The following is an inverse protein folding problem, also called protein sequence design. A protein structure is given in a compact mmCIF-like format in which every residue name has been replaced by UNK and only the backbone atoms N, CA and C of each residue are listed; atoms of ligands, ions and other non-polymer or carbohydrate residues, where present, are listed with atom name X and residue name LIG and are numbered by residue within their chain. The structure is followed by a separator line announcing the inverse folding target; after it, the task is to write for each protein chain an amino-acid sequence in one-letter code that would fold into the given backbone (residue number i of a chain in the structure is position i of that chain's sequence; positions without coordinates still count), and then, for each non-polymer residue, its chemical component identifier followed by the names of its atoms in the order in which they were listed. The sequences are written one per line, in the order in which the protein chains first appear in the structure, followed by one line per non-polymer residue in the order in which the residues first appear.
data_IF_189515619155
#
_entry.id   IF_189515619155
#
_cell.length_a   1.000
_cell.length_b   1.000
_cell.length_c   1.000
_cell.angle_alpha   90.00
_cell.angle_beta   90.00
_cell.angle_gamma   90.00
#
_symmetry.space_group_name_H-M   'P 1'
#
loop_
_entity.id
_entity.type
_entity.pdbx_description
1 polymer ?
#
# COMPACT_ATOMS: atom_id res chain seq x y z
N UNK A 1 -2.26 -3.80 7.07
CA UNK A 1 -2.44 -5.51 6.72
C UNK A 1 -1.15 -5.63 4.88
N UNK A 2 -0.33 -6.23 4.67
CA UNK A 2 0.12 -6.30 3.90
C UNK A 2 0.30 -8.20 3.37
N UNK A 3 -0.09 -7.89 2.49
CA UNK A 3 -0.26 -9.25 2.20
C UNK A 3 0.94 -9.52 0.48
N UNK A 4 1.98 -10.68 0.79
CA UNK A 4 2.33 -10.62 -0.43
C UNK A 4 1.57 -11.47 -1.61
N UNK A 5 2.09 -10.73 -2.85
CA UNK A 5 1.26 -11.56 -4.25
C UNK A 5 2.26 -12.30 -4.53
N UNK A 6 3.30 -11.68 -4.86
CA UNK A 6 4.76 -12.43 -6.01
C UNK A 6 5.84 -12.13 -5.01
N UNK A 7 6.58 -13.32 -4.70
CA UNK A 7 7.79 -13.26 -3.98
C UNK A 7 8.51 -14.56 -4.27
N UNK A 8 10.15 -13.60 -4.87
CA UNK A 8 10.93 -14.19 -4.65
C UNK A 8 11.66 -15.43 -3.93
N UNK A 9 11.57 -15.19 -2.13
CA UNK A 9 11.74 -15.84 -1.38
C UNK A 9 10.31 -16.13 -0.58
N UNK A 10 9.69 -16.76 -0.43
CA UNK A 10 8.96 -17.42 0.52
C UNK A 10 8.96 -17.84 1.82
N UNK A 11 10.12 -18.11 1.71
CA UNK A 11 11.01 -18.71 3.29
C UNK A 11 11.47 -17.23 4.25
N UNK A 12 11.59 -16.10 4.22
CA UNK A 12 11.47 -15.00 4.68
C UNK A 12 10.51 -14.75 5.51
N UNK A 13 10.79 -14.27 6.87
CA UNK A 13 10.25 -13.65 8.31
C UNK A 13 8.83 -12.49 7.55
N UNK A 14 8.35 -12.47 8.12
CA UNK A 14 7.40 -11.30 8.15
C UNK A 14 8.23 -10.07 8.35
N UNK A 15 8.30 -8.89 7.06
CA UNK A 15 8.35 -7.41 7.10
C UNK A 15 9.81 -7.75 5.82
N UNK A 16 10.30 -9.01 5.73
CA UNK A 16 11.35 -9.19 4.83
C UNK A 16 10.81 -9.80 3.71
N UNK A 17 11.35 -8.81 2.65
CA UNK A 17 11.50 -9.12 1.27
C UNK A 17 11.92 -8.91 0.47
N UNK A 18 11.93 -9.34 -0.74
CA UNK A 18 12.89 -8.73 -2.21
C UNK A 18 12.84 -8.31 -2.86
N UNK A 19 13.80 -7.73 -3.50
CA UNK A 19 13.25 -6.79 -4.73
C UNK A 19 12.46 -6.98 -5.90
N UNK A 20 11.74 -6.59 -6.34
CA UNK A 20 10.87 -6.64 -7.11
C UNK A 20 9.44 -7.53 -6.74
N UNK A 21 9.34 -8.07 -5.55
CA UNK A 21 8.66 -8.58 -4.99
C UNK A 21 7.18 -7.10 -4.69
N UNK A 22 5.95 -8.49 -5.12
CA UNK A 22 4.44 -7.44 -5.40
C UNK A 22 4.16 -7.41 -4.02
N UNK A 23 3.26 -5.92 -3.41
CA UNK A 23 2.76 -6.65 -2.04
C UNK A 23 1.11 -6.12 -2.45
N UNK A 24 0.12 -6.71 -1.61
CA UNK A 24 -1.12 -5.85 -1.80
C UNK A 24 -1.11 -5.53 -0.30
N UNK A 25 -1.38 -4.10 0.21
CA UNK A 25 -1.44 -3.09 1.29
C UNK A 25 -3.49 -3.50 1.17
N UNK A 26 -3.20 -4.19 2.66
CA UNK A 26 -5.35 -3.45 2.61
C UNK A 26 -4.85 -2.67 3.71
N UNK A 27 -5.80 -1.20 3.80
CA UNK A 27 -6.33 0.11 4.65
C UNK A 27 -7.61 -0.55 5.07
N UNK A 28 -7.93 -0.82 6.69
CA UNK A 28 -9.24 -0.50 6.89
C UNK A 28 -9.17 0.71 7.67
N UNK A 29 -10.07 1.23 7.53
CA UNK A 29 -10.57 2.62 8.37
C UNK A 29 -12.25 2.15 9.23
N UNK A 30 -12.14 2.48 10.61
CA UNK A 30 -13.60 2.15 11.00
C UNK A 30 -13.75 3.79 11.67
N UNK A 31 -14.82 3.98 11.37
CA UNK A 31 -15.25 5.50 11.73
C UNK A 31 -16.21 5.50 12.67
N UNK A 32 -16.18 6.46 14.05
CA UNK A 32 -16.70 6.13 15.10
C UNK A 32 -18.13 6.96 15.14
N UNK A 33 -17.92 8.15 14.22
CA UNK A 33 -18.88 8.94 13.70
C UNK A 33 -18.41 9.38 12.05
N UNK A 34 -19.92 9.88 11.43
CA UNK A 34 -19.36 10.15 9.91
C UNK A 34 -18.92 11.57 9.88
N UNK A 35 -18.12 11.41 8.70
CA UNK A 35 -17.29 12.42 8.70
C UNK A 35 -17.16 12.82 7.01
N UNK A 36 -16.83 14.49 7.11
CA UNK A 36 -17.11 14.63 5.60
C UNK A 36 -15.56 15.16 5.08
N UNK A 37 -15.18 15.33 3.73
CA UNK A 37 -13.58 15.49 3.51
C UNK A 37 -12.36 14.52 3.94
N UNK A 38 -12.86 13.88 4.42
CA UNK A 38 -11.65 12.90 4.81
C UNK A 38 -10.48 12.15 3.93
N UNK A 39 -9.08 12.72 4.60
CA UNK A 39 -8.00 11.82 3.81
C UNK A 39 -7.41 10.95 4.36
N UNK A 40 -7.15 9.92 3.97
CA UNK A 40 -6.33 8.77 3.87
C UNK A 40 -4.91 8.79 3.56
N UNK A 41 -4.05 8.27 4.11
CA UNK A 41 -2.60 8.75 4.11
C UNK A 41 -2.09 7.48 4.29
N UNK A 42 -1.17 6.45 3.32
CA UNK A 42 -0.50 5.14 3.99
C UNK A 42 0.83 5.89 3.17
N UNK A 43 2.12 6.09 3.75
CA UNK A 43 3.10 5.86 3.46
C UNK A 43 3.48 4.12 2.63
N UNK A 44 4.76 4.65 1.97
CA UNK A 44 4.91 3.19 1.31
C UNK A 44 6.61 3.03 1.52
N UNK A 45 7.37 2.11 0.94
CA UNK A 45 8.55 1.92 0.88
C UNK A 45 9.46 3.05 -0.07
N UNK A 46 10.32 3.53 0.35
CA UNK A 46 11.14 4.36 -0.63
C UNK A 46 11.62 4.04 -1.87
N UNK A 47 10.80 4.05 -2.99
CA UNK A 47 11.26 4.13 -4.19
C UNK A 47 10.47 2.85 -4.96
N UNK A 48 9.46 2.38 -4.39
CA UNK A 48 8.05 1.79 -4.54
C UNK A 48 7.20 2.35 -5.62
N UNK A 49 6.79 1.04 -6.98
CA UNK A 49 5.82 1.82 -7.34
C UNK A 49 4.79 1.23 -7.18
N UNK A 50 3.69 2.14 -7.09
CA UNK A 50 2.34 1.45 -6.69
C UNK A 50 1.50 1.43 -8.17
N UNK A 51 0.96 0.36 -8.46
CA UNK A 51 0.83 -0.26 -9.44
C UNK A 51 -0.43 0.09 -9.77
N UNK A 52 -0.83 0.34 -11.07
CA UNK A 52 -2.83 0.94 -11.56
C UNK A 52 -2.49 2.43 -11.42
N UNK A 53 -2.62 3.40 -11.81
CA UNK A 53 -2.09 4.70 -11.98
C UNK A 53 -3.77 5.44 -11.85
N UNK A 54 -4.86 3.91 -12.14
CA UNK A 54 -6.11 4.82 -11.99
C UNK A 54 -6.41 5.16 -13.92
N UNK A 55 -5.43 5.44 -14.58
CA UNK A 55 -5.56 5.65 -16.09
C UNK A 55 -5.09 4.68 -17.05
N UNK A 56 -6.69 3.98 -17.36
CA UNK A 56 -5.84 3.14 -18.72
C UNK A 56 -5.60 1.40 -18.32
N UNK A 57 -6.01 1.28 -19.29
CA UNK A 57 -5.29 -0.71 -19.42
C UNK A 57 -4.94 -1.00 -18.48
N UNK A 58 -3.38 -0.51 -18.40
CA UNK A 58 -2.18 -1.37 -17.82
C UNK A 58 -2.44 -1.60 -16.36
N UNK A 59 -3.78 -0.63 -15.49
CA UNK A 59 -3.98 -0.52 -14.12
C UNK A 59 -4.61 -1.63 -14.06
N UNK A 60 -5.61 -2.36 -15.07
CA UNK A 60 -6.95 -3.47 -15.00
C UNK A 60 -5.48 -4.94 -14.41
N UNK A 61 -4.68 -5.29 -15.04
CA UNK A 61 -3.90 -6.51 -14.73
C UNK A 61 -2.88 -6.00 -13.54
N UNK A 62 -2.52 -4.99 -12.97
CA UNK A 62 -1.61 -4.48 -11.95
C UNK A 62 -2.76 -4.64 -11.19
N UNK A 63 -3.90 -4.23 -10.71
CA UNK A 63 -4.87 -4.20 -9.73
C UNK A 63 -5.84 -5.06 -9.59
N UNK A 64 -5.71 -6.30 -10.38
CA UNK A 64 -6.81 -6.94 -10.45
C UNK A 64 -6.61 -7.94 -8.86
N UNK A 65 -7.67 -7.90 -8.78
CA UNK A 65 -8.40 -7.98 -7.29
C UNK A 65 -8.51 -7.20 -6.29
N UNK A 66 -7.84 -6.01 -6.55
CA UNK A 66 -8.18 -5.26 -5.74
C UNK A 66 -9.62 -4.68 -5.44
N UNK A 67 -9.42 -4.78 -4.03
CA UNK A 67 -10.96 -4.45 -3.60
C UNK A 67 -11.00 -3.03 -2.69
N UNK A 68 -12.28 -2.74 -2.78
CA UNK A 68 -13.07 -1.73 -1.92
C UNK A 68 -14.40 -1.91 -1.31
N UNK A 69 -14.51 -1.79 -0.14
CA UNK A 69 -15.71 -2.31 0.15
C UNK A 69 -16.39 -1.17 1.56
N UNK A 70 -17.18 -0.54 1.76
CA UNK A 70 -18.02 0.14 2.24
C UNK A 70 -18.65 0.86 1.69
N UNK A 71 -19.48 2.10 2.39
CA UNK A 71 -20.38 2.66 2.20
C UNK A 71 -20.27 4.25 2.04
N UNK A 72 -19.08 4.69 1.64
CA UNK A 72 -18.38 5.94 1.30
C UNK A 72 -17.77 6.46 -0.11
N UNK A 73 -18.30 7.98 -0.45
CA UNK A 73 -18.05 8.22 -1.28
C UNK A 73 -16.55 8.51 -1.48
N UNK A 74 -16.04 8.04 -2.33
CA UNK A 74 -14.43 8.37 -2.87
C UNK A 74 -14.77 9.24 -3.65
N UNK A 75 -13.98 10.28 -3.61
CA UNK A 75 -13.62 11.78 -4.46
C UNK A 75 -12.75 11.71 -5.25
N UNK A 76 -11.76 11.12 -4.88
CA UNK A 76 -9.98 10.68 -5.51
C UNK A 76 -8.97 9.94 -5.06
N UNK A 77 -8.41 9.39 -5.25
CA UNK A 77 -7.15 8.76 -4.61
C UNK A 77 -5.64 9.16 -5.70
N UNK A 78 -4.82 9.25 -4.69
CA UNK A 78 -3.47 9.78 -4.95
C UNK A 78 -2.49 8.80 -4.89
N UNK A 79 -1.74 8.11 -6.37
CA UNK A 79 -0.59 7.33 -6.02
C UNK A 79 0.55 8.22 -6.45
N UNK A 80 1.40 8.20 -4.86
CA UNK A 80 2.63 8.61 -5.29
C UNK A 80 3.81 7.92 -5.08
N UNK A 81 5.07 8.36 -5.75
CA UNK A 81 6.35 7.58 -4.79
C UNK A 81 6.67 7.78 -3.23
N UNK A 82 5.33 8.38 -2.77
CA UNK A 82 5.68 8.71 -1.33
C UNK A 82 4.12 8.03 -0.66
N UNK A 83 3.72 7.58 -0.50
CA UNK A 83 2.49 7.10 -0.12
C UNK A 83 1.41 7.28 -1.16
N UNK A 84 0.47 6.18 -0.76
CA UNK A 84 -0.83 5.90 -1.64
C UNK A 84 -1.78 7.14 -0.78
N UNK A 85 -2.70 7.68 -1.01
CA UNK A 85 -4.21 9.02 -0.54
C UNK A 85 -5.09 8.37 -0.65
N UNK A 86 -6.03 8.39 -0.21
CA UNK A 86 -7.34 8.77 -0.89
C UNK A 86 -8.26 9.50 0.15
N UNK A 87 -8.84 10.25 -0.72
CA UNK A 87 -9.80 11.23 -0.28
C UNK A 87 -11.30 10.82 -0.21
N UNK A 88 -12.30 11.07 0.79
CA UNK A 88 -13.89 10.42 0.86
C UNK A 88 -14.58 11.90 0.69
N UNK A 89 -15.36 12.70 0.24
CA UNK A 89 -16.14 13.45 0.82
C UNK A 89 -16.84 12.88 1.89
N UNK A 90 -17.40 11.76 1.74
CA UNK A 90 -18.25 11.26 2.89
C UNK A 90 -17.55 10.03 3.18
N UNK A 91 -17.71 10.09 4.75
CA UNK A 91 -17.08 8.61 5.12
C UNK A 91 -18.52 8.51 6.59
N UNK A 92 -19.19 7.31 6.19
CA UNK A 92 -20.28 6.90 7.63
C UNK A 92 -19.65 6.19 8.19
N UNK A 93 -20.17 6.23 9.52
CA UNK A 93 -20.22 5.56 10.65
C UNK A 93 -20.14 4.12 10.37
N UNK A 94 -18.84 3.46 10.48
CA UNK A 94 -18.59 1.90 9.96
C UNK A 94 -17.36 2.05 9.51
N UNK A 95 -16.90 0.75 8.83
CA UNK A 95 -15.64 0.17 8.55
C UNK A 95 -15.67 -0.07 6.97
N UNK A 96 -14.37 0.92 6.69
CA UNK A 96 -14.44 1.34 5.05
C UNK A 96 -13.03 -0.14 4.94
N UNK A 97 -13.21 -0.39 4.21
CA UNK A 97 -11.70 -1.28 3.60
C UNK A 97 -11.49 -0.87 2.14
N UNK A 98 -9.88 -0.66 1.85
CA UNK A 98 -9.45 -0.57 0.46
C UNK A 98 -7.90 -0.96 0.23
N UNK A 99 -7.72 -1.32 -0.71
CA UNK A 99 -6.54 -2.04 -1.63
C UNK A 99 -5.78 -1.43 -1.96
N UNK A 100 -4.35 -1.30 -2.14
CA UNK A 100 -3.49 -1.18 -3.34
C UNK A 100 -2.42 -2.04 -3.48
N UNK A 101 -1.97 -2.09 -4.45
CA UNK A 101 -1.25 -2.84 -4.86
C UNK A 101 0.84 -2.03 -5.34
N UNK A 102 1.74 -2.89 -4.91
CA UNK A 102 3.13 -2.16 -5.14
C UNK A 102 4.36 -2.78 -5.17
N UNK A 103 5.37 -2.68 -5.84
CA UNK A 103 6.35 -3.28 -6.32
C UNK A 103 7.42 -3.02 -5.63
N UNK A 104 8.31 -3.62 -4.87
CA UNK A 104 9.63 -3.38 -4.17
C UNK A 104 10.35 -3.06 -5.38
N UNK A 105 10.80 -1.88 -5.55
CA UNK A 105 12.16 -1.86 -6.47
C UNK A 105 13.92 -1.15 -5.63
N UNK A 106 13.39 -1.01 -4.57
CA UNK A 106 15.27 -0.50 -3.89
C UNK A 106 14.88 -1.52 -2.65
N UNK A 107 16.33 -2.17 -2.35
CA UNK A 107 16.66 -2.58 -1.31
C UNK A 107 17.15 -2.00 -0.60
N UNK A 108 17.17 -2.08 1.16
CA UNK A 108 17.24 -1.02 1.55
C UNK A 108 16.08 -1.78 3.42
N UNK A 109 16.55 -0.89 4.54
CA UNK A 109 15.60 -0.90 5.82
C UNK A 109 14.55 0.39 5.68
N UNK A 110 13.49 0.17 5.45
CA UNK A 110 12.97 1.12 5.41
C UNK A 110 11.66 1.70 6.54
N UNK A 111 12.16 2.55 7.77
CA UNK A 111 11.16 2.55 8.66
C UNK A 111 10.46 3.70 8.09
N UNK A 112 8.90 3.29 8.11
CA UNK A 112 8.03 3.85 7.96
C UNK A 112 7.04 4.69 8.52
N UNK A 113 6.66 6.10 8.58
CA UNK A 113 5.66 6.71 9.53
C UNK A 113 4.54 6.03 9.34
N UNK A 114 3.77 6.69 10.46
CA UNK A 114 2.68 6.06 10.61
C UNK A 114 1.45 6.29 9.22
N UNK A 115 0.44 5.11 9.02
CA UNK A 115 -0.52 5.69 8.31
C UNK A 115 -1.49 6.47 8.81
N UNK A 116 -2.53 7.36 8.26
CA UNK A 116 -3.20 8.28 9.19
C UNK A 116 -3.84 8.57 8.64
N UNK A 117 -5.44 9.08 9.27
CA UNK A 117 -6.75 9.26 8.38
C UNK A 117 -7.17 10.71 9.34
N UNK A 118 -7.40 11.84 8.77
CA UNK A 118 -7.69 13.05 9.13
C UNK A 118 -9.00 13.68 8.38
N UNK A 119 -9.73 14.15 8.99
CA UNK A 119 -10.90 15.03 8.13
C UNK A 119 -10.19 16.58 8.14
N UNK A 120 -10.44 16.93 6.99
CA UNK A 120 -9.75 18.02 6.70
C UNK A 120 -9.98 19.29 7.09
N UNK A 121 -11.39 19.31 7.87
CA UNK A 121 -11.81 20.66 8.39
C UNK A 121 -12.53 20.46 9.76
N UNK A 122 -12.35 19.01 9.94
CA UNK A 122 -12.25 18.91 11.47
C UNK A 122 -10.96 18.33 11.91
N UNK A 123 -10.07 18.77 11.96
CA UNK A 123 -8.16 18.25 12.44
C UNK A 123 -8.74 17.94 14.11
N UNK A 124 -9.16 18.02 14.74
CA UNK A 124 -9.55 16.73 16.05
C UNK A 124 -9.71 15.12 15.67
N UNK A 125 -10.68 15.46 14.28
CA UNK A 125 -11.02 14.34 14.03
C UNK A 125 -10.22 13.56 13.41
N UNK A 126 -9.13 12.50 14.07
CA UNK A 126 -7.96 12.10 13.40
C UNK A 126 -7.79 10.41 13.86
N UNK A 127 -7.03 9.47 13.03
CA UNK A 127 -6.57 8.59 13.67
C UNK A 127 -5.14 8.61 12.93
N UNK A 128 -4.54 7.53 13.93
CA UNK A 128 -2.89 7.11 12.80
C UNK A 128 -2.86 5.29 13.63
N UNK A 129 -2.14 4.49 13.03
CA UNK A 129 -1.51 3.32 13.19
C UNK A 129 -0.41 3.05 12.69
N UNK A 130 0.39 2.32 13.94
CA UNK A 130 2.15 2.67 13.25
C UNK A 130 2.20 1.47 11.97
N UNK A 131 2.99 1.73 11.38
CA UNK A 131 3.81 1.15 10.32
C UNK A 131 4.51 0.05 11.16
N UNK A 132 4.66 -1.32 10.65
CA UNK A 132 5.78 -2.06 10.81
C UNK A 132 7.21 -1.84 9.95
N UNK A 133 8.48 -1.96 10.35
CA UNK A 133 9.57 -1.97 9.28
C UNK A 133 9.28 -2.82 8.38
N UNK A 134 9.86 -2.15 6.98
CA UNK A 134 10.14 -2.76 5.70
C UNK A 134 11.62 -3.18 5.46
N UNK A 135 11.76 -4.23 5.00
CA UNK A 135 13.46 -4.41 4.65
C UNK A 135 13.28 -5.64 3.87
N UNK A 136 14.04 -4.85 2.51
CA UNK A 136 14.02 -5.27 1.14
C UNK A 136 15.59 -5.53 0.63
N UNK A 137 15.40 -7.05 0.81
CA UNK A 137 16.88 -7.38 0.23
C UNK A 137 17.27 -7.75 -1.34
N UNK A 138 18.19 -7.49 -1.67
CA UNK A 138 18.94 -7.51 -2.96
C UNK A 138 18.31 -9.08 -3.18
N UNK A 139 17.72 -9.01 -4.90
CA UNK A 139 17.37 -10.48 -5.67
C UNK A 139 18.18 -11.38 -5.54
N UNK A 140 18.79 -13.02 -5.32
CA UNK A 140 19.89 -13.55 -5.69
C UNK A 140 20.25 -13.44 -6.90
N UNK A 141 21.28 -13.51 -7.50
CA UNK A 141 21.91 -13.83 -8.57
C UNK A 141 21.96 -14.76 -9.25
N UNK A 142 21.17 -14.88 -10.48
CA UNK A 142 21.24 -16.42 -11.22
C UNK A 142 23.01 -16.98 -11.00
N UNK A 143 22.68 -18.05 -11.17
CA UNK A 143 23.91 -18.71 -10.65
C UNK A 143 24.39 -19.00 -11.64
N UNK A 144 25.55 -18.65 -11.54
CA UNK A 144 26.73 -18.28 -12.80
C UNK A 144 26.96 -20.10 -13.40
N UNK A 145 25.99 -19.85 -14.63
CA UNK A 145 25.80 -21.10 -15.62
C UNK A 145 27.63 -21.61 -15.51
N UNK A 146 27.79 -22.66 -14.85
CA UNK A 146 29.01 -23.31 -15.13
C UNK A 146 29.50 -23.91 -16.69
N UNK A 147 30.36 -23.28 -16.88
CA UNK A 147 30.41 -23.16 -18.60
C UNK A 147 30.66 -24.92 -18.66
N UNK A 148 30.02 -25.68 -19.30
CA UNK A 148 30.34 -27.16 -19.51
C UNK A 148 31.23 -27.15 -20.86
N UNK A 149 32.68 -28.19 -19.86
CA UNK A 149 33.53 -28.33 -20.82
C UNK A 149 33.31 -29.40 -21.61
#
# INVERSE_FOLDING_TARGET
TITPIEQANKTLPAGQYTRGDVLRVTLQVSASAPMTWVAITDPIPAGSTILGSGLGRDSAIATQGEKSSGAGWSAFEERSFESFRSYYEYLPKGTVKMQYTLRLNNVGDFALPPSRVEALYAPEMFGAAPNARVQVLAAPLPAASSPSK
#
